data_IF_977804285242
#
_entry.id   IF_977804285242
#
_cell.length_a   1.000
_cell.length_b   1.000
_cell.length_c   1.000
_cell.angle_alpha   90.00
_cell.angle_beta   90.00
_cell.angle_gamma   90.00
#
_symmetry.space_group_name_H-M   'P 1'
#
loop_
_entity.id
_entity.type
_entity.pdbx_description
1 polymer ?
#
# COMPACT_ATOMS: atom_id res chain seq x y z
N UNK A 1 -15.53 10.06 -13.20
CA UNK A 1 -13.80 9.87 -13.40
C UNK A 1 -14.24 8.79 -13.98
N UNK A 2 -13.90 7.95 -15.41
CA UNK A 2 -14.15 6.82 -16.24
C UNK A 2 -13.01 6.43 -16.33
N UNK A 3 -11.96 5.49 -15.19
CA UNK A 3 -11.03 4.90 -15.87
C UNK A 3 -11.24 4.01 -16.84
N UNK A 4 -10.47 4.14 -17.75
CA UNK A 4 -10.83 3.12 -19.07
C UNK A 4 -10.34 1.94 -18.75
N UNK A 5 -11.50 0.59 -18.39
CA UNK A 5 -11.19 -0.89 -18.58
C UNK A 5 -9.68 -1.39 -18.86
N UNK A 6 -9.21 -0.67 -19.76
CA UNK A 6 -8.11 -1.17 -20.37
C UNK A 6 -6.52 -0.91 -19.53
N UNK A 7 -6.59 0.55 -18.88
CA UNK A 7 -5.73 0.18 -18.33
C UNK A 7 -5.79 -0.35 -16.61
N UNK A 8 -6.84 -0.35 -15.85
CA UNK A 8 -7.28 -1.16 -15.37
C UNK A 8 -6.68 -2.80 -15.59
N UNK A 9 -7.00 -3.33 -16.26
CA UNK A 9 -6.62 -4.44 -16.76
C UNK A 9 -5.01 -4.58 -17.06
N UNK A 10 -4.56 -3.77 -17.52
CA UNK A 10 -2.77 -3.29 -17.70
C UNK A 10 -2.50 -3.22 -16.38
N UNK A 11 -2.76 -3.14 -15.78
CA UNK A 11 -2.46 -2.05 -13.91
C UNK A 11 -2.46 -3.77 -13.41
N UNK A 12 -3.43 -4.39 -13.31
CA UNK A 12 -4.12 -5.36 -12.56
C UNK A 12 -2.79 -6.82 -13.25
N UNK A 13 -2.37 -6.74 -14.25
CA UNK A 13 -1.44 -7.66 -14.76
C UNK A 13 -0.18 -7.27 -14.35
N UNK A 14 0.51 -6.34 -14.43
CA UNK A 14 2.08 -5.84 -14.01
C UNK A 14 1.83 -5.62 -12.52
N UNK A 15 0.81 -5.46 -11.81
CA UNK A 15 0.76 -5.34 -10.24
C UNK A 15 1.73 -6.64 -9.60
N UNK A 16 2.44 -5.74 -8.47
CA UNK A 16 2.93 -7.59 -7.77
C UNK A 16 1.57 -8.55 -6.57
N UNK A 17 1.86 -9.60 -6.95
CA UNK A 17 1.11 -10.35 -5.99
C UNK A 17 0.71 -9.35 -4.23
N UNK A 18 1.91 -9.16 -4.10
CA UNK A 18 1.73 -8.91 -2.94
C UNK A 18 0.91 -7.11 -2.84
N UNK A 19 0.69 -6.33 -3.57
CA UNK A 19 -0.04 -5.15 -4.05
C UNK A 19 -1.41 -5.45 -4.27
N UNK A 20 -1.72 -6.67 -5.11
CA UNK A 20 -3.06 -7.07 -5.18
C UNK A 20 -4.03 -7.44 -4.12
N UNK A 21 -2.95 -8.02 -3.07
CA UNK A 21 -3.04 -8.88 -2.11
C UNK A 21 -3.84 -7.39 -0.77
N UNK A 22 -2.48 -6.38 -0.94
CA UNK A 22 -3.18 -5.16 0.33
C UNK A 22 -4.29 -4.65 -0.13
N UNK A 23 -4.34 -4.10 -1.60
CA UNK A 23 -5.72 -4.08 -2.20
C UNK A 23 -6.69 -4.23 -2.35
N UNK A 24 -6.85 -6.05 -2.49
CA UNK A 24 -8.07 -6.60 -2.27
C UNK A 24 -8.65 -6.82 -0.71
N UNK A 25 -7.49 -6.68 0.55
CA UNK A 25 -7.88 -6.82 1.75
C UNK A 25 -7.87 -5.47 2.64
N UNK A 26 -6.42 -5.06 2.69
CA UNK A 26 -6.49 -3.64 3.48
C UNK A 26 -7.34 -1.87 2.89
N UNK A 27 -6.70 -2.38 1.66
CA UNK A 27 -7.88 -1.17 0.85
C UNK A 27 -9.76 -1.31 -0.06
N UNK A 28 -10.12 -2.15 0.94
CA UNK A 28 -11.07 -2.75 0.00
C UNK A 28 -12.34 -1.43 0.29
N UNK A 29 -12.32 -0.84 1.49
CA UNK A 29 -13.41 0.00 1.49
C UNK A 29 -13.04 1.42 0.73
N UNK A 30 -11.87 1.49 -0.19
CA UNK A 30 -11.89 2.44 -1.26
C UNK A 30 -11.76 1.99 -2.77
N UNK A 31 -12.63 0.80 -3.03
CA UNK A 31 -12.77 0.56 -4.18
C UNK A 31 -13.86 -0.19 -4.93
N UNK A 32 -14.15 0.10 -6.13
CA UNK A 32 -15.38 -0.75 -6.69
C UNK A 32 -15.31 -2.07 -6.50
N UNK A 33 -16.71 -2.60 -6.42
CA UNK A 33 -16.43 -3.68 -6.34
C UNK A 33 -16.03 -4.43 -7.94
N UNK A 34 -16.44 -4.18 -9.13
CA UNK A 34 -15.86 -4.51 -10.25
C UNK A 34 -14.66 -4.65 -10.09
N UNK A 35 -14.05 -3.68 -9.34
CA UNK A 35 -12.25 -3.64 -9.56
C UNK A 35 -11.87 -4.94 -8.59
N UNK A 36 -12.21 -5.20 -7.50
CA UNK A 36 -11.78 -6.36 -6.40
C UNK A 36 -12.39 -7.39 -6.95
N UNK A 37 -13.38 -7.62 -8.14
CA UNK A 37 -13.95 -9.12 -8.70
C UNK A 37 -12.63 -9.13 -9.40
N UNK A 38 -12.22 -8.41 -10.46
CA UNK A 38 -10.66 -8.58 -11.34
C UNK A 38 -9.36 -8.90 -10.62
N UNK A 39 -9.34 -8.00 -9.68
CA UNK A 39 -8.38 -8.21 -8.88
C UNK A 39 -8.51 -9.72 -7.57
N UNK A 40 -9.52 -10.27 -7.51
CA UNK A 40 -9.51 -11.44 -6.87
C UNK A 40 -9.28 -12.54 -7.97
N UNK A 41 -10.05 -12.49 -9.62
CA UNK A 41 -9.59 -13.23 -10.22
C UNK A 41 -8.39 -13.81 -11.53
N UNK A 42 -7.38 -12.37 -10.86
CA UNK A 42 -5.80 -12.05 -11.02
C UNK A 42 -5.07 -13.26 -10.16
N UNK A 43 -5.41 -12.64 -8.74
CA UNK A 43 -4.75 -13.45 -8.07
C UNK A 43 -5.37 -15.06 -7.83
N UNK A 44 -6.59 -15.38 -8.17
CA UNK A 44 -7.08 -16.42 -8.51
C UNK A 44 -6.02 -17.59 -9.25
N UNK A 45 -5.64 -16.45 -10.59
CA UNK A 45 -4.75 -17.19 -11.59
C UNK A 45 -3.37 -17.01 -11.36
N UNK A 46 -3.03 -16.51 -10.44
CA UNK A 46 -1.72 -16.81 -9.39
C UNK A 46 -1.44 -17.71 -8.54
N UNK A 47 -2.62 -18.28 -8.64
CA UNK A 47 -2.42 -19.58 -7.71
C UNK A 47 -2.49 -19.12 -5.92
N UNK A 48 -3.15 -18.01 -5.79
CA UNK A 48 -3.47 -16.88 -4.47
C UNK A 48 -4.83 -17.70 -4.25
N UNK A 49 -4.80 -18.57 -2.76
CA UNK A 49 -6.27 -18.60 -2.25
C UNK A 49 -6.80 -18.04 -1.28
N UNK A 50 -8.07 -18.30 -1.00
CA UNK A 50 -8.46 -17.60 0.00
C UNK A 50 -7.97 -17.59 1.10
N UNK A 51 -7.80 -18.41 1.42
CA UNK A 51 -6.89 -18.48 3.51
C UNK A 51 -5.86 -17.98 2.74
N UNK A 52 -4.81 -17.61 1.64
CA UNK A 52 -3.11 -16.43 1.86
C UNK A 52 -4.05 -15.60 2.01
N UNK A 53 -5.20 -14.86 1.12
CA UNK A 53 -5.62 -13.47 1.23
C UNK A 53 -6.29 -13.53 2.88
N UNK A 54 -6.26 -14.24 3.56
CA UNK A 54 -7.05 -14.69 4.76
C UNK A 54 -5.62 -13.81 5.78
N UNK A 55 -5.02 -14.80 5.63
CA UNK A 55 -3.93 -14.74 6.67
C UNK A 55 -2.96 -13.58 6.19
N UNK A 56 -2.83 -13.32 4.95
CA UNK A 56 -2.58 -12.01 4.98
C UNK A 56 -2.86 -10.87 5.13
N UNK A 57 -4.49 -10.88 5.09
CA UNK A 57 -5.06 -9.86 5.81
C UNK A 57 -5.07 -9.57 6.95
N UNK A 58 -4.66 -10.79 8.32
CA UNK A 58 -3.97 -11.29 9.74
C UNK A 58 -3.04 -10.90 9.76
N UNK A 59 -2.14 -10.82 9.04
CA UNK A 59 -0.66 -10.25 9.04
C UNK A 59 -0.46 -8.90 9.03
N UNK A 60 -1.38 -8.11 8.24
CA UNK A 60 -1.90 -7.08 7.92
C UNK A 60 -1.78 -6.36 8.88
N UNK A 61 -3.10 -6.79 9.75
CA UNK A 61 -3.92 -6.16 10.97
C UNK A 61 -2.75 -6.04 12.06
N UNK A 62 -2.42 -7.51 12.01
CA UNK A 62 -1.61 -7.69 13.25
C UNK A 62 -0.12 -5.98 13.44
N UNK A 63 -0.01 -5.66 12.32
CA UNK A 63 1.46 -5.19 11.88
C UNK A 63 1.32 -4.02 11.76
N UNK A 64 0.46 -3.37 10.75
CA UNK A 64 -0.08 -2.25 10.10
C UNK A 64 -0.71 -1.09 11.37
N UNK A 65 -0.37 -0.06 10.80
CA UNK A 65 -1.03 0.85 11.86
C UNK A 65 -2.35 1.02 11.34
N UNK A 66 -3.51 0.69 12.29
CA UNK A 66 -4.72 0.95 11.35
C UNK A 66 -5.29 2.20 11.87
N UNK A 67 -6.29 2.67 11.09
CA UNK A 67 -6.95 4.04 11.58
C UNK A 67 -7.94 3.33 11.91
N UNK A 68 -9.16 4.39 12.68
CA UNK A 68 -10.47 4.42 13.18
C UNK A 68 -11.44 3.83 12.15
N UNK A 69 -10.78 4.03 11.02
CA UNK A 69 -12.07 3.54 9.72
C UNK A 69 -11.74 1.98 9.16
N UNK A 70 -10.97 1.18 9.90
CA UNK A 70 -10.91 0.25 9.67
C UNK A 70 -9.67 -0.59 8.44
N UNK A 71 -9.24 0.98 7.61
CA UNK A 71 -8.24 1.08 6.69
C UNK A 71 -6.73 0.82 7.18
N UNK A 72 -5.61 0.49 6.66
CA UNK A 72 -4.40 0.78 7.55
C UNK A 72 -3.82 1.87 6.87
N UNK A 73 -3.25 2.94 7.49
CA UNK A 73 -2.14 3.72 6.84
C UNK A 73 -1.61 3.98 5.86
N UNK A 74 -1.31 4.28 4.74
CA UNK A 74 -0.58 4.55 3.69
C UNK A 74 0.54 4.95 4.03
N UNK A 75 1.83 4.33 3.78
CA UNK A 75 3.20 4.79 4.01
C UNK A 75 3.09 6.02 2.76
N UNK A 76 3.84 7.12 3.39
CA UNK A 76 4.19 8.50 2.49
C UNK A 76 4.74 8.63 1.26
N UNK A 77 5.76 7.03 0.98
CA UNK A 77 6.84 7.00 -0.20
C UNK A 77 5.81 6.07 -1.00
N UNK A 78 5.09 5.05 -0.93
CA UNK A 78 4.55 4.28 -1.47
C UNK A 78 2.96 3.73 -0.90
N UNK A 79 1.73 3.23 -1.98
CA UNK A 79 1.10 2.68 -1.78
C UNK A 79 0.55 1.72 -0.79
N UNK A 80 2.00 0.68 -0.38
CA UNK A 80 2.50 -0.16 0.64
C UNK A 80 1.82 0.36 2.29
N UNK A 81 1.14 -0.57 3.05
CA UNK A 81 0.34 -0.41 4.49
C UNK A 81 2.07 0.01 5.49
N UNK A 82 1.69 1.12 5.65
CA UNK A 82 2.60 1.66 7.06
C UNK A 82 2.60 0.77 8.60
N UNK A 83 3.62 0.09 8.43
CA UNK A 83 4.34 -0.27 9.96
C UNK A 83 4.95 0.49 10.87
N UNK A 84 5.82 1.31 10.61
CA UNK A 84 6.61 2.39 11.50
C UNK A 84 5.68 3.77 11.49
N UNK A 85 6.19 4.35 12.77
CA UNK A 85 5.74 5.53 12.84
C UNK A 85 6.90 6.51 13.32
N UNK A 86 7.11 7.53 12.78
CA UNK A 86 8.26 8.16 13.15
C UNK A 86 7.56 9.97 13.19
N UNK A 87 8.48 10.71 14.41
CA UNK A 87 8.23 12.15 14.33
C UNK A 87 9.82 12.47 13.33
N UNK A 88 9.28 13.02 12.28
CA UNK A 88 10.83 14.20 11.86
C UNK A 88 10.47 15.66 11.66
N UNK A 89 11.15 16.24 11.38
CA UNK A 89 10.86 17.89 10.81
C UNK A 89 10.66 18.11 9.41
N UNK A 90 9.82 18.22 9.15
CA UNK A 90 9.75 18.73 7.83
C UNK A 90 10.75 20.07 7.35
N UNK A 91 11.09 20.06 5.98
CA UNK A 91 12.44 20.75 5.42
C UNK A 91 11.17 21.34 4.57
N UNK A 92 10.81 22.72 4.93
CA UNK A 92 10.63 23.41 3.25
C UNK A 92 12.37 24.77 3.09
N UNK A 93 12.00 24.74 1.22
CA UNK A 93 13.21 25.51 1.20
C UNK A 93 14.18 26.31 1.84
N UNK A 94 14.93 25.99 2.44
CA UNK A 94 16.09 27.65 2.90
C UNK A 94 16.30 27.36 4.50
N UNK A 95 15.58 27.03 5.72
CA UNK A 95 16.25 27.53 6.70
C UNK A 95 15.52 27.22 8.21
N UNK A 96 14.05 27.11 8.57
CA UNK A 96 13.56 26.90 9.48
C UNK A 96 12.51 25.64 9.86
N UNK A 97 13.32 24.46 10.78
CA UNK A 97 11.81 23.58 10.65
C UNK A 97 10.82 23.96 11.53
N UNK A 98 9.58 24.12 10.34
CA UNK A 98 8.71 24.97 10.74
C UNK A 98 7.66 23.89 11.55
N UNK A 99 7.48 22.58 11.36
CA UNK A 99 6.48 21.96 12.26
C UNK A 99 7.11 20.13 12.32
N UNK A 100 6.96 19.76 13.77
CA UNK A 100 7.06 18.39 13.91
C UNK A 100 6.03 17.42 13.26
N UNK A 101 6.09 16.99 12.34
CA UNK A 101 5.50 16.31 11.67
C UNK A 101 5.84 14.65 11.41
N UNK A 102 4.42 13.88 11.92
CA UNK A 102 4.21 12.42 12.44
C UNK A 102 4.51 11.80 10.75
N UNK A 103 5.08 10.82 10.25
CA UNK A 103 5.63 9.99 8.66
C UNK A 103 5.30 8.86 9.35
N UNK A 104 4.41 8.63 8.31
CA UNK A 104 4.01 7.26 8.02
C UNK A 104 5.06 6.17 6.84
N UNK A 105 6.23 4.80 7.32
CA UNK A 105 6.48 3.93 6.11
C UNK A 105 6.26 2.59 6.81
N UNK A 106 6.60 2.23 5.26
CA UNK A 106 6.72 0.49 5.09
C UNK A 106 7.67 -0.34 5.75
N UNK A 107 7.81 -1.15 5.92
CA UNK A 107 8.53 -2.27 6.20
C UNK A 107 10.01 -2.41 4.91
N UNK A 108 9.70 -1.47 3.99
CA UNK A 108 11.04 -1.61 2.78
C UNK A 108 11.14 0.69 3.18
N UNK A 109 10.57 1.00 3.66
CA UNK A 109 10.73 2.31 3.61
C UNK A 109 11.30 2.90 4.88
N UNK A 110 11.47 2.55 6.03
CA UNK A 110 11.82 2.30 6.98
C UNK A 110 13.17 3.04 7.40
N UNK A 111 14.08 3.88 8.26
CA UNK A 111 14.67 4.67 8.16
C UNK A 111 15.91 3.44 8.81
N UNK A 112 17.18 2.89 7.81
CA UNK A 112 18.20 2.09 8.05
C UNK A 112 17.53 0.76 7.43
N UNK A 113 16.21 0.63 6.95
CA UNK A 113 16.21 -0.26 6.01
C UNK A 113 17.39 -0.60 4.88
N UNK A 114 17.78 -1.19 4.26
CA UNK A 114 18.87 -1.65 3.24
C UNK A 114 17.95 -1.14 2.11
N UNK A 115 18.39 -0.38 1.27
CA UNK A 115 17.92 0.02 0.21
C UNK A 115 17.51 -0.98 -0.54
N UNK A 116 16.31 -1.10 -1.28
CA UNK A 116 15.41 -2.12 -2.41
C UNK A 116 15.54 -1.34 -3.49
N UNK A 117 15.94 -1.42 -4.55
CA UNK A 117 15.57 -0.46 -5.44
C UNK A 117 14.62 -0.43 -6.29
N UNK A 118 13.66 -1.34 -5.74
CA UNK A 118 12.49 -1.07 -6.71
C UNK A 118 11.58 0.17 -6.94
N UNK A 119 11.62 1.28 -5.92
CA UNK A 119 11.05 2.58 -5.80
C UNK A 119 11.59 3.79 -6.45
N UNK A 120 12.63 3.60 -7.61
CA UNK A 120 13.42 4.86 -8.08
C UNK A 120 12.86 5.12 -9.98
N UNK A 121 11.80 4.24 -10.19
CA UNK A 121 10.94 4.90 -11.45
C UNK A 121 9.16 5.15 -11.34
N UNK A 122 9.42 6.62 -11.63
CA UNK A 122 8.45 7.61 -11.28
C UNK A 122 8.79 8.96 -10.73
N UNK A 123 9.23 9.76 -10.83
CA UNK A 123 9.68 11.58 -11.08
C UNK A 123 9.28 11.98 -12.35
#
# INVERSE_FOLDING_TARGET
>A
MRFPLKEIAQYIRSASTEELLDRVTVYREGMEPAALDLMEGELDRRDVTRADIADHDARQRATAIMLPDGTAQRCERCDRPAVYQRRGWHRTYGWLPVFRRTFYLCRFHQPGAKANPATDIES
#
